data_IF_269589108322
#
_entry.id   IF_269589108322
#
_cell.length_a   1.000
_cell.length_b   1.000
_cell.length_c   1.000
_cell.angle_alpha   90.00
_cell.angle_beta   90.00
_cell.angle_gamma   90.00
#
_symmetry.space_group_name_H-M   'P 1'
#
loop_
_entity.id
_entity.type
_entity.pdbx_description
1 polymer ?
#
# COMPACT_ATOMS: atom_id res chain seq x y z
N UNK A 1 -1.20 -13.88 -1.08
CA UNK A 1 -1.75 -12.61 -0.89
C UNK A 1 -2.03 -11.99 -2.22
N UNK A 2 -3.39 -11.60 -2.31
CA UNK A 2 -4.22 -11.41 -4.02
C UNK A 2 -3.29 -10.34 -4.13
N UNK A 3 -2.92 -10.15 -5.48
CA UNK A 3 -2.54 -8.79 -6.49
C UNK A 3 -3.68 -7.67 -6.36
N UNK A 4 -5.12 -8.49 -6.58
CA UNK A 4 -6.30 -7.31 -6.49
C UNK A 4 -6.51 -6.53 -5.24
N UNK A 5 -5.66 -7.21 -3.71
CA UNK A 5 -6.11 -6.72 -2.63
C UNK A 5 -5.37 -6.32 -2.38
N UNK A 6 -3.97 -5.71 -3.09
CA UNK A 6 -2.70 -4.99 -3.30
C UNK A 6 -3.06 -3.73 -3.89
N UNK A 7 -3.73 -3.70 -5.26
CA UNK A 7 -4.26 -2.96 -6.13
C UNK A 7 -5.26 -1.79 -5.12
N UNK A 8 -6.26 -3.12 -4.65
CA UNK A 8 -7.54 -1.89 -3.59
C UNK A 8 -6.82 -1.46 -2.78
N UNK A 9 -5.84 -1.44 -1.66
CA UNK A 9 -5.03 -1.01 -0.92
C UNK A 9 -4.31 0.61 -1.50
N UNK A 10 -3.82 -0.07 -2.32
CA UNK A 10 -3.22 1.46 -3.56
C UNK A 10 -4.26 1.94 -3.76
N UNK A 11 -5.65 1.97 -3.93
CA UNK A 11 -7.13 2.40 -4.35
C UNK A 11 -6.60 2.58 -6.36
N UNK A 12 -5.83 1.54 -6.82
CA UNK A 12 -5.46 1.64 -7.89
C UNK A 12 -6.41 0.37 -8.87
N UNK A 13 -7.07 0.63 -9.86
CA UNK A 13 -7.72 -0.09 -10.84
C UNK A 13 -6.37 -1.74 -11.59
N UNK A 14 -5.67 -0.89 -11.56
CA UNK A 14 -4.39 -1.58 -12.85
C UNK A 14 -3.20 -1.06 -12.37
N UNK A 15 -1.70 -1.74 -12.44
CA UNK A 15 -0.49 -1.45 -12.46
C UNK A 15 0.02 -0.67 -14.11
N UNK A 16 -0.73 -1.22 -15.18
CA UNK A 16 -0.51 -1.40 -16.44
C UNK A 16 0.14 0.60 -16.68
N UNK A 17 -0.29 1.61 -16.43
CA UNK A 17 -0.04 2.80 -16.22
C UNK A 17 0.73 3.22 -15.04
N UNK A 18 1.19 2.26 -14.17
CA UNK A 18 1.88 3.27 -12.66
C UNK A 18 3.62 2.27 -12.68
N UNK A 19 4.12 3.67 -12.74
CA UNK A 19 6.02 3.37 -12.60
C UNK A 19 6.33 2.74 -11.59
N UNK A 20 7.18 1.99 -11.30
CA UNK A 20 7.61 1.51 -9.84
C UNK A 20 7.93 2.71 -8.82
N UNK A 21 8.38 3.96 -9.52
CA UNK A 21 8.61 5.27 -8.31
C UNK A 21 7.02 6.11 -8.11
N UNK A 22 6.31 6.04 -8.56
CA UNK A 22 4.72 6.15 -8.41
C UNK A 22 4.07 5.04 -7.70
N UNK A 23 4.19 3.64 -7.72
CA UNK A 23 3.66 2.71 -6.73
C UNK A 23 4.44 3.07 -5.44
N UNK A 24 5.97 3.39 -5.29
CA UNK A 24 6.54 3.65 -3.84
C UNK A 24 6.46 4.70 -3.54
N UNK A 25 5.92 6.08 -4.48
CA UNK A 25 5.10 7.42 -3.50
C UNK A 25 4.27 6.83 -2.85
N UNK A 26 3.42 6.01 -3.72
CA UNK A 26 1.83 5.88 -3.21
C UNK A 26 2.00 4.80 -1.63
N UNK A 27 3.02 3.80 -1.70
CA UNK A 27 3.36 3.19 -0.84
C UNK A 27 4.14 4.00 0.49
N UNK A 28 4.76 4.84 0.45
CA UNK A 28 5.35 5.85 1.40
C UNK A 28 4.10 6.49 1.98
N UNK A 29 3.42 7.01 0.92
CA UNK A 29 2.17 7.94 1.56
C UNK A 29 1.43 7.26 2.08
N UNK A 30 0.68 6.27 1.95
CA UNK A 30 -0.25 5.37 2.50
C UNK A 30 0.38 4.64 3.87
N UNK A 31 1.57 4.06 3.75
CA UNK A 31 2.64 3.55 5.04
C UNK A 31 2.73 4.91 6.21
N UNK A 32 2.84 6.09 5.98
CA UNK A 32 2.42 7.00 6.87
C UNK A 32 1.21 7.38 7.10
N UNK A 33 0.11 7.08 6.35
CA UNK A 33 -0.88 7.57 6.73
C UNK A 33 -1.66 6.37 8.20
N UNK A 34 -1.14 5.13 7.50
CA UNK A 34 -1.32 4.02 8.09
C UNK A 34 -0.54 3.12 9.02
N UNK A 35 0.47 4.06 9.36
CA UNK A 35 1.90 3.76 10.48
C UNK A 35 1.21 3.44 11.92
N UNK A 36 1.29 2.18 12.04
CA UNK A 36 0.79 2.50 13.95
C UNK A 36 1.60 3.60 14.84
N UNK A 37 2.27 4.37 14.26
CA UNK A 37 2.52 5.63 14.81
C UNK A 37 1.62 6.25 14.85
N UNK A 38 0.47 6.74 14.06
CA UNK A 38 -0.67 7.44 13.56
C UNK A 38 -1.69 6.81 14.58
N UNK A 39 -2.66 7.80 15.19
CA UNK A 39 -3.24 7.92 15.92
C UNK A 39 -4.99 6.85 15.20
N UNK A 40 -4.78 6.78 13.61
CA UNK A 40 -5.87 5.76 12.98
C UNK A 40 -4.69 4.44 12.76
N UNK A 41 -3.79 4.66 12.69
CA UNK A 41 -2.60 3.36 12.11
C UNK A 41 -3.01 1.79 12.57
N UNK A 42 -2.90 0.83 12.06
CA UNK A 42 -3.09 -0.10 12.80
C UNK A 42 -2.47 -1.44 12.35
N UNK A 43 -1.59 -2.06 13.15
CA UNK A 43 -0.13 -2.69 12.86
C UNK A 43 -0.91 -3.98 11.76
N UNK A 44 -1.68 -4.42 11.35
CA UNK A 44 -2.42 -4.98 10.33
C UNK A 44 -2.50 -4.22 9.32
N UNK A 45 -2.89 -3.22 9.15
CA UNK A 45 -3.01 -2.20 7.80
C UNK A 45 -1.70 -2.23 7.36
N UNK A 46 -0.80 -1.75 7.95
CA UNK A 46 0.84 -1.64 7.91
C UNK A 46 1.27 -3.19 6.96
N UNK A 47 1.29 -4.17 8.02
CA UNK A 47 1.44 -5.32 8.02
C UNK A 47 0.97 -5.74 5.96
N UNK A 48 -0.35 -5.88 5.78
CA UNK A 48 -0.94 -5.74 4.82
C UNK A 48 -0.61 -4.80 3.45
N UNK A 49 -0.27 -3.51 4.04
CA UNK A 49 0.45 -2.55 2.95
C UNK A 49 2.01 -3.18 2.77
N UNK A 50 2.59 -3.57 3.30
CA UNK A 50 4.33 -4.24 3.55
C UNK A 50 4.10 -5.13 2.48
N UNK A 51 2.83 -6.31 2.86
CA UNK A 51 3.16 -7.76 1.78
C UNK A 51 2.24 -6.77 0.60
N UNK A 52 1.47 -6.26 0.26
CA UNK A 52 1.18 -5.73 -1.23
C UNK A 52 2.29 -5.07 -1.70
N UNK A 53 2.95 -4.34 -1.11
CA UNK A 53 4.45 -4.02 -1.81
C UNK A 53 5.52 -5.28 -2.34
N UNK A 54 5.56 -5.94 -1.64
CA UNK A 54 6.65 -6.78 -1.57
C UNK A 54 6.20 -8.21 -2.79
N UNK A 55 5.07 -7.79 -3.49
CA UNK A 55 4.44 -8.53 -4.46
C UNK A 55 6.09 -8.50 -5.96
#
# INVERSE_FOLDING_TARGET
>A
MDFEKALKIFNLESLENISFDELRAMYKKLAKERHPDMKLGSSEDFVELREAYVF
#
